data_IF_315464027807
#
_entry.id   IF_315464027807
#
_cell.length_a   1.000
_cell.length_b   1.000
_cell.length_c   1.000
_cell.angle_alpha   90.00
_cell.angle_beta   90.00
_cell.angle_gamma   90.00
#
_symmetry.space_group_name_H-M   'P 1'
#
loop_
_entity.id
_entity.type
_entity.pdbx_description
1 polymer ?
#
# COMPACT_ATOMS: atom_id res chain seq x y z
N UNK A 1 10.31 24.05 17.36
CA UNK A 1 9.47 23.05 18.12
C UNK A 1 8.45 22.41 17.84
N UNK A 2 8.21 21.47 17.06
CA UNK A 2 7.03 20.60 16.94
C UNK A 2 6.08 20.34 18.40
N UNK A 3 5.84 21.46 19.43
CA UNK A 3 5.58 21.34 19.99
C UNK A 3 4.59 22.45 20.53
N UNK A 4 4.14 23.19 19.62
CA UNK A 4 2.69 24.19 19.45
C UNK A 4 1.99 23.55 19.55
N UNK A 5 0.79 23.17 20.27
CA UNK A 5 -0.29 22.04 20.55
C UNK A 5 -1.36 23.32 19.95
N UNK A 6 -1.26 23.42 18.49
CA UNK A 6 -2.54 24.38 17.34
C UNK A 6 -3.33 22.97 17.39
N UNK A 7 -4.72 22.57 18.27
CA UNK A 7 -5.81 21.53 17.85
C UNK A 7 -5.87 20.55 18.60
N UNK A 8 -7.00 20.00 18.79
CA UNK A 8 -7.37 18.55 19.60
C UNK A 8 -6.80 17.87 18.40
N UNK A 9 -5.92 16.84 18.97
CA UNK A 9 -5.38 15.79 18.04
C UNK A 9 -6.53 14.66 17.72
N UNK A 10 -6.85 15.04 16.34
CA UNK A 10 -7.99 14.29 15.91
C UNK A 10 -7.48 12.63 15.88
N UNK A 11 -6.33 12.31 15.80
CA UNK A 11 -5.70 10.58 16.29
C UNK A 11 -4.17 11.44 16.65
N UNK A 12 -4.18 10.52 17.91
CA UNK A 12 -2.46 10.71 18.84
C UNK A 12 -2.27 8.87 18.16
N UNK A 13 -1.18 8.69 16.95
CA UNK A 13 -0.69 7.02 16.67
C UNK A 13 -0.36 6.22 17.81
N UNK A 14 0.28 7.05 19.34
CA UNK A 14 0.35 6.28 20.33
C UNK A 14 -0.95 5.95 20.88
N UNK A 15 -1.30 6.55 20.91
CA UNK A 15 -3.17 6.30 21.73
C UNK A 15 -4.20 5.36 20.78
N UNK A 16 -3.87 5.37 19.96
CA UNK A 16 -5.42 4.47 19.01
C UNK A 16 -4.32 3.88 18.02
N UNK A 17 -3.84 2.89 17.94
CA UNK A 17 -2.47 2.13 16.73
C UNK A 17 -3.26 1.44 15.93
N UNK A 18 -4.58 0.88 16.37
CA UNK A 18 -5.62 0.14 15.75
C UNK A 18 -6.40 0.95 14.50
N UNK A 19 -6.66 2.23 14.95
CA UNK A 19 -7.31 3.15 13.94
C UNK A 19 -6.32 3.33 13.27
N UNK A 20 -5.25 3.93 13.63
CA UNK A 20 -4.06 4.13 12.48
C UNK A 20 -4.08 3.15 11.19
N UNK A 21 -3.78 1.81 11.84
CA UNK A 21 -3.84 0.89 10.96
C UNK A 21 -4.60 0.56 9.92
N UNK A 22 -6.00 0.51 10.28
CA UNK A 22 -6.99 0.88 9.58
C UNK A 22 -6.56 1.81 8.84
N UNK A 23 -6.76 2.87 8.86
CA UNK A 23 -6.93 4.42 7.88
C UNK A 23 -5.53 4.01 6.54
N UNK A 24 -4.20 3.35 7.28
CA UNK A 24 -3.11 3.28 5.92
C UNK A 24 -3.85 2.07 5.30
N UNK A 25 -4.25 0.79 5.74
CA UNK A 25 -4.94 0.06 5.08
C UNK A 25 -6.17 0.66 4.07
N UNK A 26 -6.78 1.73 4.23
CA UNK A 26 -8.24 1.98 3.46
C UNK A 26 -7.50 2.82 2.39
N UNK A 27 -6.56 3.62 2.75
CA UNK A 27 -5.39 4.38 1.75
C UNK A 27 -4.41 3.36 0.91
N UNK A 28 -4.60 2.22 1.77
CA UNK A 28 -4.00 1.18 0.27
C UNK A 28 -4.68 0.36 -0.44
N UNK A 29 -5.97 0.30 0.06
CA UNK A 29 -7.09 -0.31 -0.52
C UNK A 29 -7.49 0.87 -1.72
N UNK A 30 -7.63 2.40 -1.28
CA UNK A 30 -7.80 2.86 -2.24
C UNK A 30 -7.17 2.91 -3.29
N UNK A 31 -5.50 2.75 -3.02
CA UNK A 31 -4.30 2.84 -4.29
C UNK A 31 -4.20 1.29 -5.24
N UNK A 32 -4.39 0.82 -4.79
CA UNK A 32 -5.09 -0.83 -5.40
C UNK A 32 -6.12 -0.71 -6.35
N UNK A 33 -7.03 -0.51 -5.99
CA UNK A 33 -7.94 -0.06 -6.89
C UNK A 33 -7.70 0.97 -8.07
N UNK A 34 -7.05 1.94 -7.80
CA UNK A 34 -6.78 2.96 -8.69
C UNK A 34 -5.76 2.37 -9.73
N UNK A 35 -5.03 1.88 -9.41
CA UNK A 35 -3.84 0.46 -10.45
C UNK A 35 -4.90 -0.19 -10.76
N UNK A 36 -5.95 -1.08 -10.40
CA UNK A 36 -6.94 -2.17 -10.96
C UNK A 36 -7.34 -1.37 -12.09
N UNK A 37 -7.91 -0.02 -11.92
CA UNK A 37 -8.87 1.03 -12.78
C UNK A 37 -8.27 1.23 -13.80
N UNK A 38 -6.59 1.62 -13.58
CA UNK A 38 -5.84 1.66 -14.73
C UNK A 38 -5.67 0.40 -15.74
N UNK A 39 -5.21 -0.61 -14.90
CA UNK A 39 -4.77 -1.94 -15.66
C UNK A 39 -5.98 -2.39 -16.47
N UNK A 40 -7.50 -2.12 -16.21
CA UNK A 40 -8.55 -2.30 -16.61
C UNK A 40 -8.52 -1.33 -17.74
N UNK A 41 -8.27 -0.23 -17.61
CA UNK A 41 -8.22 0.67 -18.77
C UNK A 41 -7.35 0.48 -20.46
N UNK A 42 -6.28 0.06 -19.66
CA UNK A 42 -5.16 -0.42 -21.10
C UNK A 42 -5.35 -1.62 -21.61
N UNK A 43 -5.81 -2.40 -20.82
CA UNK A 43 -6.80 -4.00 -21.25
C UNK A 43 -7.84 -4.11 -22.24
N UNK A 44 -8.46 -2.74 -21.83
CA UNK A 44 -9.47 -2.34 -22.95
C UNK A 44 -9.15 -1.55 -24.20
N UNK A 45 -8.23 -0.39 -24.14
CA UNK A 45 -7.37 -0.20 -25.25
C UNK A 45 -6.72 -0.83 -25.83
N UNK A 46 -6.53 -2.29 -25.45
CA UNK A 46 -5.71 -3.06 -26.27
C UNK A 46 -6.38 -4.02 -27.20
N UNK A 47 -7.93 -3.77 -26.91
CA UNK A 47 -8.90 -4.39 -27.61
C UNK A 47 -9.06 -5.91 -27.84
N UNK A 48 -8.54 -6.80 -26.28
CA UNK A 48 -8.85 -8.27 -25.83
C UNK A 48 -9.82 -7.92 -24.92
N UNK A 49 -11.43 -7.82 -24.98
CA UNK A 49 -12.37 -7.75 -24.22
C UNK A 49 -13.05 -8.90 -23.36
N UNK A 50 -11.83 -9.83 -23.58
CA UNK A 50 -12.18 -11.26 -23.18
C UNK A 50 -11.33 -11.51 -22.07
N UNK A 51 -9.85 -10.71 -22.38
CA UNK A 51 -9.32 -10.39 -20.97
C UNK A 51 -9.18 -9.57 -20.44
N UNK A 52 -9.68 -8.40 -20.77
CA UNK A 52 -10.59 -7.51 -20.03
C UNK A 52 -11.59 -7.51 -19.20
N UNK A 53 -11.88 -8.64 -19.41
CA UNK A 53 -13.41 -8.71 -18.26
C UNK A 53 -13.49 -9.99 -17.23
N UNK A 54 -12.25 -11.19 -17.55
CA UNK A 54 -12.42 -12.23 -17.29
C UNK A 54 -10.89 -12.73 -16.45
N UNK A 55 -10.01 -11.75 -17.29
CA UNK A 55 -8.48 -12.27 -16.63
C UNK A 55 -8.52 -11.56 -15.18
N UNK A 56 -7.17 -12.11 -14.47
CA UNK A 56 -6.88 -11.42 -13.31
C UNK A 56 -6.39 -9.83 -13.57
N UNK A 57 -6.78 -8.84 -12.92
CA UNK A 57 -6.86 -7.67 -13.42
C UNK A 57 -7.44 -6.90 -13.81
N UNK A 58 -8.23 -7.81 -14.30
CA UNK A 58 -9.96 -6.95 -15.28
C UNK A 58 -11.33 -6.46 -14.16
N UNK A 59 -12.20 -6.37 -15.04
CA UNK A 59 -13.18 -5.97 -13.92
C UNK A 59 -13.93 -6.20 -12.90
N UNK A 60 -14.12 -7.98 -12.84
CA UNK A 60 -14.41 -8.62 -12.44
C UNK A 60 -12.97 -9.08 -11.12
N UNK A 61 -11.52 -8.03 -11.47
CA UNK A 61 -10.96 -8.32 -9.92
C UNK A 61 -11.24 -7.11 -9.21
N UNK A 62 -11.56 -5.93 -9.58
CA UNK A 62 -12.17 -4.63 -9.43
C UNK A 62 -13.19 -4.91 -8.32
N UNK A 63 -14.58 -5.39 -8.91
CA UNK A 63 -15.82 -5.80 -8.18
C UNK A 63 -15.27 -6.81 -6.94
N UNK A 64 -14.43 -7.71 -6.88
CA UNK A 64 -14.10 -8.68 -6.03
C UNK A 64 -13.81 -7.86 -5.22
N UNK A 65 -12.27 -6.88 -5.09
CA UNK A 65 -11.05 -6.44 -4.53
C UNK A 65 -12.55 -5.29 -3.36
N UNK A 66 -13.60 -4.70 -4.52
CA UNK A 66 -13.95 -3.83 -3.46
C UNK A 66 -15.27 -4.29 -2.48
N UNK A 67 -15.76 -5.42 -3.10
CA UNK A 67 -16.77 -6.36 -2.03
C UNK A 67 -16.05 -7.10 -0.85
N UNK A 68 -14.95 -7.04 -0.78
CA UNK A 68 -13.79 -8.04 0.21
C UNK A 68 -13.44 -6.78 1.14
N UNK A 69 -13.11 -5.49 0.56
CA UNK A 69 -12.56 -4.44 1.65
C UNK A 69 -14.18 -3.42 1.95
N UNK A 70 -15.25 -3.69 1.07
CA UNK A 70 -16.28 -3.39 2.24
C UNK A 70 -16.73 -4.45 2.98
N UNK A 71 -17.00 -5.88 2.96
CA UNK A 71 -17.26 -6.45 4.08
C UNK A 71 -16.00 -6.77 5.53
N UNK A 72 -14.69 -6.19 4.78
CA UNK A 72 -14.02 -5.97 6.14
C UNK A 72 -14.02 -4.57 6.72
N UNK A 73 -14.41 -3.34 5.82
CA UNK A 73 -14.70 -2.60 6.91
C UNK A 73 -16.27 -2.19 7.82
N UNK A 74 -17.02 -3.39 7.17
CA UNK A 74 -18.35 -3.18 8.04
C UNK A 74 -18.32 -4.00 8.82
N UNK A 75 -17.74 -5.10 8.92
CA UNK A 75 -17.38 -5.86 10.19
C UNK A 75 -16.29 -5.62 10.91
N UNK A 76 -15.85 -4.50 10.97
CA UNK A 76 -14.92 -4.05 11.67
C UNK A 76 -13.18 -4.73 11.99
N UNK A 77 -12.76 -5.26 10.53
CA UNK A 77 -11.86 -6.11 10.20
C UNK A 77 -11.64 -7.21 11.26
N UNK A 78 -12.29 -7.70 12.00
CA UNK A 78 -12.49 -8.57 12.50
C UNK A 78 -12.45 -10.17 11.11
N UNK A 79 -11.12 -10.68 11.36
CA UNK A 79 -11.76 -11.57 10.07
C UNK A 79 -12.16 -12.65 10.28
N UNK A 80 -12.49 -13.27 11.41
CA UNK A 80 -13.61 -14.23 11.84
C UNK A 80 -14.85 -14.09 11.12
N UNK A 81 -15.37 -12.37 11.70
CA UNK A 81 -16.84 -11.72 11.11
C UNK A 81 -16.37 -11.79 9.78
N UNK A 82 -15.40 -11.19 9.05
CA UNK A 82 -15.12 -10.93 7.72
C UNK A 82 -15.71 -11.97 6.65
N UNK A 83 -14.76 -13.18 6.96
CA UNK A 83 -14.76 -14.43 6.37
C UNK A 83 -16.44 -15.01 6.47
N UNK A 84 -17.18 -15.04 7.72
CA UNK A 84 -18.56 -15.39 7.42
C UNK A 84 -19.13 -14.58 7.33
N UNK A 85 -19.20 -13.45 6.71
CA UNK A 85 -19.95 -12.35 5.98
C UNK A 85 -20.56 -12.63 4.70
N UNK A 86 -21.63 -12.89 3.95
CA UNK A 86 -22.38 -13.33 2.88
C UNK A 86 -21.27 -12.81 1.96
N UNK A 87 -21.20 -11.57 1.61
CA UNK A 87 -20.95 -10.66 1.25
C UNK A 87 -19.18 -11.20 0.43
N UNK A 88 -18.44 -11.07 1.37
CA UNK A 88 -17.39 -11.83 1.52
C UNK A 88 -17.09 -13.05 0.91
N UNK A 89 -18.02 -14.07 1.26
CA UNK A 89 -18.50 -15.05 0.31
C UNK A 89 -18.62 -15.14 -0.99
N UNK A 90 -19.54 -14.10 -1.47
CA UNK A 90 -20.00 -13.93 -2.66
C UNK A 90 -18.40 -13.20 -3.68
N UNK A 91 -17.92 -12.93 -2.86
CA UNK A 91 -16.50 -12.28 -4.02
C UNK A 91 -15.45 -13.41 -3.95
N UNK A 92 -15.77 -14.73 -3.52
CA UNK A 92 -14.78 -15.93 -3.98
C UNK A 92 -15.37 -16.36 -5.12
N UNK A 93 -16.66 -16.60 -5.84
CA UNK A 93 -17.24 -16.66 -7.05
C UNK A 93 -16.39 -15.32 -8.22
N UNK A 94 -16.53 -14.33 -8.21
CA UNK A 94 -15.65 -13.37 -9.24
C UNK A 94 -14.04 -14.20 -8.76
N UNK A 95 -13.40 -14.48 -7.88
CA UNK A 95 -12.12 -15.11 -7.77
C UNK A 95 -11.96 -16.25 -8.48
N UNK A 96 -12.98 -17.07 -8.23
CA UNK A 96 -12.92 -18.77 -9.50
C UNK A 96 -13.07 -18.46 -10.85
N UNK A 97 -14.40 -17.43 -10.48
CA UNK A 97 -14.14 -17.17 -12.53
C UNK A 97 -12.79 -16.43 -13.09
N UNK A 98 -12.14 -15.29 -12.41
CA UNK A 98 -10.97 -14.95 -12.69
C UNK A 98 -9.62 -16.27 -13.34
N UNK A 99 -9.87 -16.96 -12.08
CA UNK A 99 -9.16 -18.06 -12.41
C UNK A 99 -8.88 -19.24 -13.17
N UNK A 100 -10.22 -19.16 -14.04
CA UNK A 100 -10.69 -19.99 -14.90
C UNK A 100 -10.79 -20.20 -16.07
N UNK A 101 -10.21 -18.34 -16.28
CA UNK A 101 -9.98 -17.44 -17.26
C UNK A 101 -8.61 -18.10 -18.06
N UNK A 102 -7.51 -18.71 -17.40
CA UNK A 102 -6.08 -19.06 -18.28
C UNK A 102 -6.85 -20.31 -18.91
N UNK A 103 -7.72 -21.11 -18.09
CA UNK A 103 -8.01 -22.62 -18.21
C UNK A 103 -8.71 -22.46 -19.66
N UNK A 104 -9.80 -21.25 -20.00
CA UNK A 104 -10.59 -21.43 -20.96
C UNK A 104 -10.00 -20.85 -22.49
N UNK A 105 -8.81 -19.88 -22.15
CA UNK A 105 -7.59 -19.28 -23.09
C UNK A 105 -7.33 -20.51 -23.40
N UNK A 106 -6.11 -21.27 -22.53
CA UNK A 106 -5.83 -22.95 -23.13
C UNK A 106 -6.53 -23.59 -24.02
N UNK A 107 -7.65 -23.42 -23.70
CA UNK A 107 -8.77 -24.60 -23.92
C UNK A 107 -9.31 -24.15 -25.70
N UNK A 108 -9.31 -22.62 -25.63
CA UNK A 108 -9.60 -21.88 -26.95
C UNK A 108 -8.40 -22.13 -27.95
N UNK A 109 -7.26 -22.31 -27.27
CA UNK A 109 -5.88 -22.04 -28.04
C UNK A 109 -5.24 -23.40 -28.87
N UNK A 110 -6.30 -24.11 -27.76
CA UNK A 110 -6.04 -25.85 -28.67
C UNK A 110 -4.99 -26.79 -27.83
N UNK A 111 -4.45 -25.88 -26.41
CA UNK A 111 -3.91 -26.88 -25.69
C UNK A 111 -3.80 -27.85 -24.50
N UNK A 112 -5.39 -28.29 -24.96
CA UNK A 112 -6.04 -29.32 -23.88
C UNK A 112 -6.48 -29.20 -22.92
N UNK A 113 -7.38 -29.87 -21.70
CA UNK A 113 -6.69 -29.67 -20.64
C UNK A 113 -6.30 -29.69 -19.85
N UNK A 114 -5.39 -30.41 -20.13
CA UNK A 114 -4.14 -30.96 -19.16
C UNK A 114 -3.00 -29.70 -18.66
N UNK A 115 -2.98 -28.80 -19.64
CA UNK A 115 -1.88 -28.11 -19.40
C UNK A 115 -2.64 -26.57 -18.76
N UNK A 116 -4.34 -26.54 -18.89
CA UNK A 116 -5.12 -25.25 -18.27
C UNK A 116 -4.97 -25.49 -16.52
N UNK A 117 -5.26 -26.49 -16.19
CA UNK A 117 -5.10 -26.75 -14.32
C UNK A 117 -4.16 -26.46 -13.96
N UNK A 118 -3.45 -26.63 -13.89
CA UNK A 118 -1.92 -26.06 -13.24
C UNK A 118 -2.29 -24.76 -13.48
N UNK A 119 -2.49 -24.12 -14.56
CA UNK A 119 -2.14 -22.77 -14.70
C UNK A 119 -3.78 -22.17 -13.70
N UNK A 120 -4.21 -22.34 -14.17
CA UNK A 120 -5.48 -22.18 -12.84
C UNK A 120 -5.28 -22.08 -11.62
N UNK A 121 -4.58 -23.45 -10.80
CA UNK A 121 -4.31 -23.13 -9.58
C UNK A 121 -3.20 -22.10 -9.51
N UNK A 122 -2.31 -21.89 -10.45
CA UNK A 122 -1.16 -21.07 -10.10
C UNK A 122 -1.85 -19.61 -10.34
N UNK A 123 -2.67 -19.18 -11.10
CA UNK A 123 -3.31 -18.15 -11.15
C UNK A 123 -4.46 -18.03 -9.95
N UNK A 124 -4.95 -18.74 -9.32
CA UNK A 124 -6.00 -18.45 -7.73
C UNK A 124 -4.75 -18.48 -6.88
N UNK A 125 -3.40 -18.90 -6.29
CA UNK A 125 -2.61 -18.40 -5.45
C UNK A 125 -1.82 -17.39 -5.76
N UNK A 126 -1.46 -16.82 -7.08
CA UNK A 126 -1.07 -16.16 -7.27
C UNK A 126 -2.51 -14.26 -7.17
N UNK A 127 -3.51 -14.82 -7.72
CA UNK A 127 -3.82 -13.75 -7.67
C UNK A 127 -4.71 -13.27 -6.10
N UNK A 128 -4.91 -14.48 -5.43
CA UNK A 128 -5.26 -14.66 -3.45
C UNK A 128 -3.77 -13.76 -2.87
N UNK A 129 -2.65 -14.42 -3.14
CA UNK A 129 -1.72 -13.87 -2.30
C UNK A 129 -1.26 -12.57 -2.95
N UNK A 130 -1.68 -11.81 -4.03
CA UNK A 130 -1.27 -10.52 -4.32
C UNK A 130 -2.18 -9.73 -3.75
N UNK A 131 -3.42 -10.18 -3.68
CA UNK A 131 -4.59 -9.20 -3.26
C UNK A 131 -3.85 -8.90 -1.55
N UNK A 132 -4.10 -9.88 -0.98
CA UNK A 132 -3.49 -10.09 0.48
C UNK A 132 -1.97 -8.78 1.04
N UNK A 133 -1.17 -9.94 0.38
CA UNK A 133 0.04 -9.22 0.05
C UNK A 133 -0.13 -7.85 -0.07
N UNK A 134 -0.51 -7.23 -1.16
CA UNK A 134 -0.85 -5.71 -1.74
C UNK A 134 -0.94 -5.10 -0.48
N UNK A 135 -2.74 -5.52 0.35
CA UNK A 135 -3.47 -4.63 0.66
C UNK A 135 -2.30 -5.23 2.20
N UNK A 136 -2.21 -6.17 2.98
CA UNK A 136 -1.32 -5.76 4.08
C UNK A 136 0.05 -4.87 4.29
N UNK A 137 0.79 -4.78 3.09
CA UNK A 137 2.18 -4.14 2.83
C UNK A 137 1.80 -2.53 3.18
N UNK A 138 0.53 -1.86 3.04
CA UNK A 138 0.26 -0.51 3.60
C UNK A 138 0.38 -0.72 4.65
N UNK A 139 0.25 -1.21 5.83
CA UNK A 139 0.28 -1.58 7.20
C UNK A 139 2.05 -0.54 7.81
N UNK A 140 2.93 -1.14 6.80
CA UNK A 140 4.57 -0.32 6.62
C UNK A 140 4.11 1.64 6.79
N UNK A 141 2.91 1.97 6.11
CA UNK A 141 2.71 3.51 6.67
C UNK A 141 2.22 3.66 8.22
N UNK A 142 2.16 2.63 8.40
CA UNK A 142 1.49 3.06 9.53
C UNK A 142 2.46 3.37 10.58
N UNK A 143 3.03 2.30 10.38
CA UNK A 143 4.75 1.57 11.13
C UNK A 143 5.34 2.82 11.47
N UNK A 144 5.37 3.63 10.04
CA UNK A 144 6.06 4.63 10.11
C UNK A 144 5.77 5.81 10.48
N UNK A 145 4.24 6.24 10.83
CA UNK A 145 3.81 7.51 11.53
C UNK A 145 4.03 7.09 12.82
N UNK A 146 3.57 5.98 13.66
CA UNK A 146 3.92 5.57 15.17
C UNK A 146 5.48 5.80 15.32
N UNK A 147 6.34 5.18 14.14
CA UNK A 147 8.17 5.66 14.73
C UNK A 147 8.09 7.36 14.62
N UNK A 148 7.62 8.27 13.66
CA UNK A 148 7.55 9.46 13.55
C UNK A 148 6.99 9.72 15.11
N UNK A 149 5.79 9.85 15.50
CA UNK A 149 5.95 10.31 16.70
C UNK A 149 6.34 9.92 18.16
N UNK A 150 6.94 8.37 18.12
CA UNK A 150 7.85 8.15 19.36
C UNK A 150 8.78 8.75 19.07
N UNK A 151 9.82 8.89 17.85
CA UNK A 151 10.75 9.60 17.83
C UNK A 151 11.10 11.07 18.44
N UNK A 152 9.95 11.91 18.05
CA UNK A 152 9.81 12.80 18.45
C UNK A 152 9.65 13.54 19.73
N UNK A 153 8.78 12.55 20.37
CA UNK A 153 8.59 12.63 21.50
C UNK A 153 9.78 12.28 22.55
N UNK A 154 10.32 10.67 21.76
CA UNK A 154 11.67 10.40 22.53
C UNK A 154 13.20 11.85 22.14
N UNK A 155 13.17 12.40 21.26
CA UNK A 155 14.22 13.69 20.70
C UNK A 155 13.83 14.77 21.74
N UNK A 156 12.84 14.96 22.29
CA UNK A 156 11.88 15.84 23.77
C UNK A 156 12.41 15.29 24.96
N UNK A 157 12.56 14.23 24.85
CA UNK A 157 12.93 13.49 26.82
C UNK A 157 14.60 13.39 26.61
N UNK A 158 14.83 12.96 25.45
CA UNK A 158 17.14 13.05 25.49
C UNK A 158 17.11 14.56 25.71
N UNK A 159 16.48 15.56 24.83
CA UNK A 159 16.78 16.84 25.57
C UNK A 159 16.65 17.98 26.35
N UNK A 160 15.69 17.04 26.95
CA UNK A 160 15.47 17.65 28.26
C UNK A 160 16.14 16.73 29.73
N UNK A 161 16.42 15.76 29.18
CA UNK A 161 17.08 14.95 30.21
C UNK A 161 16.32 14.35 31.06
N UNK A 162 15.19 14.25 31.31
CA UNK A 162 14.16 14.09 32.30
C UNK A 162 12.95 13.38 31.01
N UNK A 163 12.42 11.94 32.12
CA UNK A 163 11.08 11.20 31.63
C UNK A 163 9.61 11.84 31.30
N UNK A 164 9.78 13.35 31.34
CA UNK A 164 8.37 14.13 31.10
C UNK A 164 8.86 15.49 30.83
N UNK A 165 8.11 15.82 29.71
CA UNK A 165 7.88 16.99 29.20
C UNK A 165 7.50 18.20 30.27
N UNK A 166 8.24 18.87 30.75
CA UNK A 166 7.00 20.16 32.03
C UNK A 166 7.00 21.75 31.14
N UNK A 167 6.45 22.33 31.16
CA UNK A 167 6.74 24.01 31.29
C UNK A 167 7.80 24.15 32.04
N UNK A 168 8.42 24.38 33.00
CA UNK A 168 9.58 24.48 33.61
C UNK A 168 11.10 24.39 32.84
N UNK A 169 10.87 22.69 32.54
CA UNK A 169 12.01 22.00 31.41
C UNK A 169 11.88 22.45 30.05
N UNK A 170 10.98 23.18 29.38
CA UNK A 170 10.97 23.77 28.47
C UNK A 170 11.49 25.10 28.47
N UNK A 171 11.34 25.97 29.41
CA UNK A 171 12.76 27.19 29.86
C UNK A 171 13.46 26.69 30.01
N UNK A 172 14.01 25.74 30.73
CA UNK A 172 15.42 25.34 30.91
C UNK A 172 16.36 25.05 29.34
N UNK A 173 15.68 24.48 28.60
CA UNK A 173 15.90 24.36 27.35
C UNK A 173 16.04 25.55 26.45
N UNK A 174 15.06 26.57 26.54
CA UNK A 174 15.52 27.45 25.33
C UNK A 174 16.37 28.49 26.27
N UNK A 175 16.64 28.32 27.90
CA UNK A 175 17.72 29.56 27.89
C UNK A 175 19.01 29.10 28.12
N UNK A 176 19.63 27.63 28.23
CA UNK A 176 20.48 27.14 27.92
C UNK A 176 21.50 26.69 26.52
N UNK A 177 22.00 27.43 26.11
CA UNK A 177 22.60 27.70 24.51
C UNK A 177 23.17 26.20 24.27
N UNK A 178 23.46 25.14 25.18
CA UNK A 178 24.10 23.96 24.96
C UNK A 178 23.26 22.90 24.85
N UNK A 179 22.07 23.17 25.65
CA UNK A 179 20.51 22.50 25.42
C UNK A 179 20.12 22.64 24.06
N UNK A 180 19.91 23.82 23.55
CA UNK A 180 19.64 23.95 22.23
C UNK A 180 20.51 23.57 20.90
N UNK A 181 21.62 23.75 21.10
CA UNK A 181 22.82 23.23 19.80
C UNK A 181 22.07 21.32 20.08
N UNK A 182 22.42 20.63 20.98
CA UNK A 182 21.92 19.29 21.38
C UNK A 182 20.29 19.08 20.79
N UNK A 183 19.35 19.61 21.13
CA UNK A 183 18.07 19.67 20.65
C UNK A 183 18.01 20.08 19.06
N UNK A 184 18.79 20.85 18.44
CA UNK A 184 18.68 21.13 16.91
C UNK A 184 19.48 19.61 15.57
N UNK A 185 20.60 19.42 16.93
CA UNK A 185 21.09 18.17 16.35
C UNK A 185 20.45 17.13 16.06
N UNK A 186 20.06 17.09 16.94
CA UNK A 186 19.12 15.89 17.47
C UNK A 186 18.08 15.72 16.45
N UNK A 187 16.96 16.73 16.55
CA UNK A 187 16.16 16.55 15.47
C UNK A 187 16.67 16.56 14.03
N UNK A 188 17.78 17.42 13.47
CA UNK A 188 18.05 17.34 12.23
C UNK A 188 18.29 15.84 11.45
N UNK A 189 19.19 15.30 13.02
CA UNK A 189 19.59 13.63 12.66
C UNK A 189 18.24 13.28 12.67
N UNK A 190 17.39 13.40 12.96
CA UNK A 190 15.82 12.57 13.24
C UNK A 190 15.00 12.55 11.48
N UNK A 191 14.91 13.50 11.55
CA UNK A 191 14.41 14.30 10.48
C UNK A 191 15.02 13.47 9.23
N UNK A 192 16.55 13.90 9.33
CA UNK A 192 17.01 13.22 8.14
C UNK A 192 17.05 11.12 7.75
N UNK A 193 16.91 10.91 8.70
CA UNK A 193 16.79 9.28 9.33
C UNK A 193 15.50 9.09 8.88
N UNK A 194 14.82 9.58 9.43
CA UNK A 194 13.32 9.17 9.56
C UNK A 194 13.10 9.60 7.82
N UNK A 195 13.33 10.66 6.96
CA UNK A 195 12.61 10.98 6.10
C UNK A 195 13.33 10.39 4.95
N UNK A 196 14.50 9.76 4.91
CA UNK A 196 15.05 8.78 4.15
C UNK A 196 14.77 7.53 4.09
N UNK A 197 14.31 6.43 5.50
CA UNK A 197 13.64 5.77 5.48
C UNK A 197 12.12 5.70 5.09
N UNK A 198 11.34 6.87 5.45
CA UNK A 198 9.76 6.52 4.60
C UNK A 198 9.83 7.30 3.28
N UNK A 199 11.04 7.87 2.92
CA UNK A 199 11.12 7.85 0.91
C UNK A 199 11.42 6.42 0.70
N UNK A 200 12.41 6.06 1.19
CA UNK A 200 12.45 4.54 0.54
C UNK A 200 11.58 3.45 0.71
N UNK A 201 10.51 3.28 1.66
CA UNK A 201 9.50 2.72 1.88
C UNK A 201 8.14 3.31 0.94
N UNK A 202 8.11 4.56 0.63
CA UNK A 202 6.96 5.30 -0.25
C UNK A 202 7.42 4.84 -1.71
N UNK A 203 8.80 5.19 -1.83
CA UNK A 203 9.07 4.14 -3.57
C UNK A 203 8.91 2.82 -3.89
N UNK A 204 9.05 1.67 -2.19
CA UNK A 204 8.82 0.63 -2.57
C UNK A 204 7.19 0.11 -2.90
N UNK A 205 6.34 1.18 -1.98
CA UNK A 205 4.99 0.86 -2.50
C UNK A 205 4.50 1.66 -3.87
N UNK A 206 4.95 2.60 -4.39
CA UNK A 206 4.95 2.92 -5.31
C UNK A 206 5.24 1.95 -6.70
N UNK A 207 6.47 1.51 -6.60
CA UNK A 207 7.34 0.81 -7.38
C UNK A 207 6.67 -0.60 -7.50
N UNK A 208 6.55 -0.96 -6.41
CA UNK A 208 5.74 -2.65 -6.28
C UNK A 208 4.64 -2.96 -6.05
N UNK A 209 3.80 -2.05 -5.51
CA UNK A 209 2.24 -2.34 -5.12
C UNK A 209 1.53 -1.44 -6.39
N UNK A 210 1.73 -0.20 -6.90
CA UNK A 210 1.09 0.96 -7.82
C UNK A 210 1.59 0.26 -9.61
N UNK A 211 2.70 0.25 -9.48
CA UNK A 211 3.33 0.29 -10.98
C UNK A 211 3.09 -0.92 -11.54
N UNK A 212 3.70 -2.08 -11.04
CA UNK A 212 4.11 -3.39 -11.12
C UNK A 212 2.30 -3.95 -11.97
N UNK A 213 1.48 -3.37 -11.66
CA UNK A 213 0.18 -3.77 -11.51
C UNK A 213 -0.48 -3.67 -13.31
N UNK A 214 0.13 -2.00 -14.02
CA UNK A 214 -0.13 -1.67 -15.32
C UNK A 214 0.89 -1.60 -16.11
N UNK A 215 1.87 -1.04 -15.46
CA UNK A 215 3.44 -1.20 -16.44
C UNK A 215 3.66 -2.28 -16.89
N UNK A 216 3.26 -2.34 -18.54
CA UNK A 216 4.02 -4.02 -19.19
C UNK A 216 5.28 -3.55 -19.85
N UNK A 217 6.47 -3.52 -19.55
CA UNK A 217 7.66 -2.75 -20.05
C UNK A 217 7.88 -3.34 -20.78
N UNK A 218 7.12 -2.96 -22.25
CA UNK A 218 7.00 -3.45 -23.53
C UNK A 218 7.27 -2.36 -24.06
N UNK A 219 7.77 -1.20 -23.83
CA UNK A 219 7.90 0.35 -24.42
C UNK A 219 9.20 0.08 -25.80
N UNK A 220 8.74 0.61 -26.56
CA UNK A 220 10.26 1.17 -27.71
C UNK A 220 10.79 2.00 -27.15
N UNK A 221 11.63 2.40 -26.90
CA UNK A 221 12.76 3.57 -26.98
C UNK A 221 12.87 4.31 -28.26
N UNK A 222 12.65 5.72 -27.52
CA UNK A 222 12.43 6.86 -28.71
C UNK A 222 13.67 6.49 -29.40
N UNK A 223 14.14 6.08 -30.78
CA UNK A 223 15.45 6.29 -31.50
C UNK A 223 14.99 7.59 -32.45
N UNK A 224 16.18 8.54 -32.24
CA UNK A 224 16.19 9.64 -33.53
C UNK A 224 16.44 9.32 -34.73
N UNK A 225 16.80 9.95 -35.79
CA UNK A 225 16.68 9.75 -37.04
C UNK A 225 18.12 9.43 -37.16
N UNK A 226 19.00 10.38 -36.66
CA UNK A 226 20.10 10.48 -36.60
C UNK A 226 21.38 8.90 -36.13
N UNK A 227 20.64 8.14 -34.82
CA UNK A 227 21.35 7.11 -34.17
C UNK A 227 20.74 6.10 -35.24
N UNK A 228 19.45 5.80 -35.85
CA UNK A 228 19.46 4.53 -36.56
C UNK A 228 19.98 4.82 -37.88
N UNK A 229 20.57 5.83 -38.22
CA UNK A 229 21.18 6.28 -39.54
C UNK A 229 23.11 5.97 -39.19
N UNK A 230 23.29 5.48 -37.73
CA UNK A 230 24.84 5.45 -37.27
C UNK A 230 24.62 4.18 -36.73
N UNK A 231 24.06 3.18 -36.51
CA UNK A 231 23.48 1.98 -36.29
C UNK A 231 23.72 0.86 -37.48
#
# INVERSE_FOLDING_TARGET
AFFVEIGTHVLSPIKEPTKLFGIALLIGAFEILLAFVIRTIDKILSGDKFAAFLEYGGILTIAMYTGAVYAAIRNGADVMKTVSDPLFQAMVIPLLITATAPMLKSMKEGHGLLHGMPEMVSTLIESTLALLSNSLSFIRLAAFAVAHETFGVLAGMFTVGSTSITPENLIHLLTNPVSLIAFTFINIAVIGLEGLLSFIQAMRLTFYEFFTKFYSANGRPFLRVRELLSA
#
